data_IF_283739393197
#
_entry.id   IF_283739393197
#
_cell.length_a   1.000
_cell.length_b   1.000
_cell.length_c   1.000
_cell.angle_alpha   90.00
_cell.angle_beta   90.00
_cell.angle_gamma   90.00
#
_symmetry.space_group_name_H-M   'P 1'
#
loop_
_entity.id
_entity.type
_entity.pdbx_description
1 polymer ?
#
# COMPACT_ATOMS: atom_id res chain seq x y z
N UNK A 1 -27.04 17.54 24.30
CA UNK A 1 -26.36 18.14 24.25
C UNK A 1 -25.07 17.24 23.93
N UNK A 2 -25.18 17.66 22.32
CA UNK A 2 -24.07 16.41 21.81
C UNK A 2 -22.25 17.08 21.81
N UNK A 3 -21.47 16.13 21.64
CA UNK A 3 -20.04 16.16 22.36
C UNK A 3 -19.63 17.51 21.55
N UNK A 4 -19.08 18.08 21.99
CA UNK A 4 -17.85 19.33 21.70
C UNK A 4 -17.15 18.82 20.73
N UNK A 5 -16.85 19.02 19.29
CA UNK A 5 -15.90 18.42 18.57
C UNK A 5 -14.99 19.77 18.87
N UNK A 6 -13.66 19.35 19.61
CA UNK A 6 -12.85 20.44 19.24
C UNK A 6 -12.04 20.59 17.74
N UNK A 7 -12.58 21.57 17.25
CA UNK A 7 -12.34 21.93 16.03
C UNK A 7 -10.10 22.38 16.26
N UNK A 8 -10.03 21.24 15.45
CA UNK A 8 -8.25 20.97 15.22
C UNK A 8 -8.12 22.46 14.61
N UNK A 9 -7.20 23.26 14.74
CA UNK A 9 -6.78 24.67 14.19
C UNK A 9 -6.48 23.84 12.99
N UNK A 10 -7.46 25.12 12.03
CA UNK A 10 -7.63 24.53 10.63
C UNK A 10 -6.44 24.40 9.59
N UNK A 11 -6.80 23.04 9.50
CA UNK A 11 -5.87 22.65 8.26
C UNK A 11 -5.65 23.44 7.02
N UNK A 12 -4.54 23.53 6.62
CA UNK A 12 -4.03 24.41 5.28
C UNK A 12 -5.25 23.68 4.42
N UNK A 13 -5.66 24.97 3.58
CA UNK A 13 -6.21 24.64 2.33
C UNK A 13 -5.57 23.64 1.22
N UNK A 14 -6.30 22.84 0.53
CA UNK A 14 -5.32 21.77 -0.36
C UNK A 14 -4.36 22.47 -1.00
N UNK A 15 -5.29 23.75 -1.67
CA UNK A 15 -4.01 25.00 -2.09
C UNK A 15 -2.83 25.19 -1.41
N UNK A 16 -2.70 25.71 -0.35
CA UNK A 16 -1.72 25.54 0.42
C UNK A 16 -0.66 24.57 0.80
N UNK A 17 -1.38 23.71 1.13
CA UNK A 17 -0.39 22.07 1.10
C UNK A 17 0.20 21.90 -0.31
N UNK A 18 -0.44 22.26 -1.42
CA UNK A 18 0.49 22.24 -2.37
C UNK A 18 1.47 22.88 -2.89
N UNK A 19 1.24 24.27 -2.19
CA UNK A 19 1.88 25.39 -2.29
C UNK A 19 3.44 24.79 -1.53
N UNK A 20 3.16 24.48 -0.26
CA UNK A 20 4.55 23.85 0.07
C UNK A 20 5.15 22.89 -0.30
N UNK A 21 4.51 22.26 -1.24
CA UNK A 21 5.65 20.92 -1.92
C UNK A 21 6.03 21.37 -3.33
N UNK A 22 5.21 22.88 -3.34
CA UNK A 22 6.21 23.43 -4.53
C UNK A 22 7.19 24.12 -4.16
N UNK A 23 6.80 24.63 -3.09
CA UNK A 23 8.54 25.39 -2.64
C UNK A 23 9.57 24.18 -2.20
N UNK A 24 9.15 23.01 -2.25
CA UNK A 24 10.08 22.23 -1.61
C UNK A 24 9.94 21.60 -0.54
N UNK A 25 9.13 22.02 0.77
CA UNK A 25 9.05 22.21 1.83
C UNK A 25 7.98 20.78 2.24
N UNK A 26 8.26 19.97 3.36
CA UNK A 26 8.32 18.92 3.98
C UNK A 26 6.48 18.91 4.43
N UNK A 27 6.06 17.91 4.14
CA UNK A 27 4.39 17.90 5.05
C UNK A 27 4.73 17.90 6.35
N UNK A 28 4.38 18.34 7.39
CA UNK A 28 4.18 17.49 8.40
C UNK A 28 3.36 16.13 9.12
N UNK A 29 3.62 15.86 9.70
CA UNK A 29 2.78 13.65 9.64
C UNK A 29 1.08 14.47 10.09
N UNK A 30 1.11 15.41 10.61
CA UNK A 30 -0.56 15.65 10.55
C UNK A 30 -1.14 16.00 8.93
N UNK A 31 0.04 16.66 8.37
CA UNK A 31 -0.55 17.26 6.92
C UNK A 31 -0.66 15.99 5.76
N UNK A 32 0.29 15.30 5.97
CA UNK A 32 0.12 13.83 5.47
C UNK A 32 -0.41 13.11 5.24
N UNK A 33 -1.26 12.72 6.58
CA UNK A 33 -1.95 12.10 7.05
C UNK A 33 -3.48 12.33 6.55
N UNK A 34 -3.81 13.83 6.78
CA UNK A 34 -5.11 14.46 5.86
C UNK A 34 -5.17 14.15 4.87
N UNK A 35 -4.00 13.98 4.27
CA UNK A 35 -3.68 14.29 2.44
C UNK A 35 -3.99 12.97 2.33
N UNK A 36 -3.89 11.99 2.93
CA UNK A 36 -3.86 10.04 2.26
C UNK A 36 -5.10 9.86 3.19
N UNK A 37 -5.50 10.30 3.66
CA UNK A 37 -7.20 10.42 4.01
C UNK A 37 -7.70 10.82 3.11
N UNK A 38 -7.63 12.14 2.33
CA UNK A 38 -8.32 12.80 1.41
C UNK A 38 -7.93 11.48 -0.01
N UNK A 39 -7.00 11.31 -0.14
CA UNK A 39 -7.00 10.40 -1.28
C UNK A 39 -7.98 8.99 -0.92
N UNK A 40 -7.86 8.35 0.14
CA UNK A 40 -8.80 6.96 0.43
C UNK A 40 -10.34 7.68 0.26
N UNK A 41 -10.84 8.33 0.66
CA UNK A 41 -12.07 9.04 0.91
C UNK A 41 -12.53 9.79 -0.64
N UNK A 42 -11.26 10.10 -1.40
CA UNK A 42 -12.06 10.49 -2.91
C UNK A 42 -12.32 11.99 -2.74
N UNK A 43 -12.10 12.71 -1.77
CA UNK A 43 -12.30 14.05 -1.37
C UNK A 43 -11.31 15.12 -1.99
N UNK A 44 -10.56 14.32 -3.20
CA UNK A 44 -9.49 15.39 -3.81
C UNK A 44 -9.89 15.17 -5.07
N UNK A 45 -9.85 16.12 -6.01
CA UNK A 45 -10.22 16.04 -7.52
C UNK A 45 -9.11 15.04 -8.56
N UNK A 46 -9.33 14.48 -9.82
CA UNK A 46 -8.35 14.33 -10.27
C UNK A 46 -6.81 14.74 -10.61
N UNK A 47 -7.51 16.18 -11.14
CA UNK A 47 -6.52 17.28 -10.48
C UNK A 47 -5.82 17.67 -9.62
N UNK A 48 -6.32 18.22 -8.74
CA UNK A 48 -5.32 18.08 -7.29
C UNK A 48 -4.49 16.82 -6.73
N UNK A 49 -5.43 15.70 -6.94
CA UNK A 49 -4.20 14.27 -7.11
C UNK A 49 -3.41 14.03 -7.69
N UNK A 50 -3.29 14.40 -9.12
CA UNK A 50 -2.22 14.39 -9.73
C UNK A 50 -0.88 15.90 -9.71
N UNK A 51 -1.35 16.60 -9.38
CA UNK A 51 -0.74 18.22 -8.79
C UNK A 51 -0.01 17.49 -7.14
N UNK A 52 -0.72 17.17 -6.54
CA UNK A 52 0.57 16.49 -4.90
C UNK A 52 1.59 15.30 -5.72
N UNK A 53 1.12 14.33 -6.18
CA UNK A 53 1.82 13.54 -6.56
C UNK A 53 3.12 13.94 -7.38
N UNK A 54 2.46 14.77 -8.17
CA UNK A 54 3.71 15.69 -8.97
C UNK A 54 4.27 16.55 -8.15
N UNK A 55 4.27 16.95 -6.96
CA UNK A 55 4.59 18.01 -5.82
C UNK A 55 5.64 16.95 -5.06
N UNK A 56 5.07 15.59 -4.56
CA UNK A 56 5.90 14.90 -3.77
C UNK A 56 6.82 14.24 -4.39
N UNK A 57 6.62 14.03 -5.70
CA UNK A 57 7.79 13.46 -6.68
C UNK A 57 8.27 14.47 -6.83
N UNK A 58 8.85 15.55 -6.97
CA UNK A 58 9.60 16.88 -7.45
C UNK A 58 10.50 16.92 -6.22
N UNK A 59 9.73 17.08 -5.24
CA UNK A 59 10.46 17.29 -3.70
C UNK A 59 11.54 16.19 -3.45
N UNK A 60 10.99 15.10 -3.67
CA UNK A 60 11.20 13.68 -3.09
C UNK A 60 10.84 13.68 -1.74
N UNK A 61 10.07 12.35 -0.98
CA UNK A 61 9.40 11.79 0.40
C UNK A 61 10.31 11.93 1.13
N UNK A 62 10.02 12.76 2.51
CA UNK A 62 10.54 12.23 3.86
C UNK A 62 10.36 11.19 4.35
N UNK A 63 10.94 10.32 5.34
CA UNK A 63 10.83 9.43 6.01
C UNK A 63 9.22 9.65 7.18
N UNK A 64 9.22 10.87 7.55
CA UNK A 64 8.03 10.78 8.13
C UNK A 64 6.61 11.54 7.31
N UNK A 65 6.76 11.53 6.62
CA UNK A 65 5.59 12.16 5.71
C UNK A 65 4.97 10.52 5.35
N UNK A 66 6.02 9.36 4.98
CA UNK A 66 5.89 8.30 4.15
C UNK A 66 5.27 7.48 5.50
N UNK A 67 5.72 8.04 6.37
CA UNK A 67 5.63 6.86 7.39
C UNK A 67 4.19 7.43 8.14
N UNK A 68 3.53 8.42 7.86
CA UNK A 68 2.55 9.24 8.53
C UNK A 68 1.13 8.64 7.36
N UNK A 69 1.55 8.86 5.95
CA UNK A 69 0.78 8.25 5.17
C UNK A 69 0.74 6.55 4.95
N UNK A 70 1.64 5.73 5.26
CA UNK A 70 1.98 4.77 5.72
C UNK A 70 0.86 3.61 7.09
N UNK A 71 0.77 4.92 7.87
CA UNK A 71 -0.11 4.57 8.53
C UNK A 71 -1.61 4.13 8.67
N UNK A 72 -1.92 5.54 7.47
CA UNK A 72 -3.83 5.48 7.11
C UNK A 72 -3.58 4.41 6.30
N UNK A 73 -2.36 4.14 5.41
CA UNK A 73 -3.28 2.85 4.46
C UNK A 73 -3.43 1.39 5.75
N UNK A 74 -2.51 1.15 6.26
CA UNK A 74 -2.47 0.15 7.48
C UNK A 74 -3.63 0.39 8.51
N UNK A 75 -4.39 1.48 8.74
CA UNK A 75 -5.59 1.29 9.59
C UNK A 75 -6.90 1.51 9.17
N UNK A 76 -6.53 1.71 7.38
CA UNK A 76 -7.59 1.45 6.60
C UNK A 76 -8.01 -0.06 6.03
N UNK A 77 -6.65 -0.91 5.79
CA UNK A 77 -6.61 -2.20 5.52
C UNK A 77 -7.27 -3.12 7.05
N UNK A 78 -8.79 -3.43 7.10
CA UNK A 78 -9.22 -3.84 7.77
C UNK A 78 -9.13 -5.61 7.50
N UNK A 79 -8.72 -6.09 9.13
CA UNK A 79 -8.22 -7.85 8.63
C UNK A 79 -9.48 -8.28 9.39
N UNK A 80 -10.92 -9.04 8.20
CA UNK A 80 -11.83 -9.24 8.33
C UNK A 80 -11.16 -11.08 9.34
N UNK A 81 -10.18 -11.32 9.89
CA UNK A 81 -10.19 -12.60 10.39
C UNK A 81 -8.94 -12.40 11.04
N UNK A 82 -8.83 -13.44 11.81
CA UNK A 82 -7.28 -13.70 13.39
C UNK A 82 -6.09 -13.95 12.31
N UNK A 83 -5.50 -13.25 12.64
CA UNK A 83 -3.71 -13.67 12.20
C UNK A 83 -3.49 -15.02 12.40
N UNK A 84 -2.56 -16.20 11.37
CA UNK A 84 -2.52 -17.17 11.96
C UNK A 84 -1.15 -16.86 12.99
N UNK A 85 -1.47 -17.90 14.20
CA UNK A 85 -0.21 -17.77 15.53
C UNK A 85 0.73 -18.29 14.96
N UNK A 86 1.57 -18.08 13.60
CA UNK A 86 3.25 -18.65 13.51
C UNK A 86 3.71 -17.31 12.59
N UNK A 87 5.32 -17.67 12.57
CA UNK A 87 5.76 -16.67 11.63
C UNK A 87 5.70 -17.18 10.02
N UNK A 88 5.08 -15.96 9.39
CA UNK A 88 5.04 -15.78 7.92
C UNK A 88 5.89 -14.54 7.44
N UNK A 89 6.56 -14.62 6.18
CA UNK A 89 7.36 -14.19 5.27
C UNK A 89 6.81 -13.62 4.29
N UNK A 90 6.55 -12.17 3.87
CA UNK A 90 6.12 -11.75 2.49
C UNK A 90 7.18 -11.52 1.53
N UNK A 91 7.16 -11.66 0.53
CA UNK A 91 8.23 -11.25 -0.94
C UNK A 91 7.52 -10.30 -1.66
N UNK A 92 8.47 -9.17 -1.60
CA UNK A 92 7.95 -7.78 -2.66
C UNK A 92 8.93 -7.59 -3.31
N UNK A 93 8.37 -7.15 -4.86
CA UNK A 93 8.87 -6.73 -6.05
C UNK A 93 8.65 -5.38 -5.85
N UNK A 94 9.70 -4.31 -5.88
CA UNK A 94 9.24 -2.88 -5.53
C UNK A 94 9.35 -2.76 -7.27
N UNK A 95 9.06 -3.25 -8.16
CA UNK A 95 8.54 -2.42 -9.76
C UNK A 95 9.91 -1.03 -9.55
N UNK A 96 9.09 -0.91 -11.02
CA UNK A 96 9.99 0.33 -11.67
C UNK A 96 10.82 1.13 -11.61
N UNK A 97 11.80 -0.56 -11.92
CA UNK A 97 13.23 -0.15 -12.50
C UNK A 97 13.65 -0.19 -14.04
N UNK A 98 12.04 -0.42 -14.69
CA UNK A 98 12.87 -0.48 -16.01
C UNK A 98 13.44 -1.94 -16.40
N UNK A 99 13.78 -2.89 -15.54
CA UNK A 99 14.48 -3.77 -15.49
C UNK A 99 14.26 -5.54 -16.72
N UNK A 100 12.63 -5.30 -17.17
CA UNK A 100 11.47 -5.98 -17.45
C UNK A 100 11.68 -7.55 -16.88
N UNK A 101 11.99 -7.67 -15.77
CA UNK A 101 12.57 -8.89 -14.99
C UNK A 101 10.93 -9.85 -14.79
N UNK A 102 11.78 -11.62 -14.99
CA UNK A 102 10.41 -11.98 -14.43
C UNK A 102 10.34 -11.87 -12.88
N UNK A 103 8.58 -12.02 -12.63
CA UNK A 103 8.30 -12.17 -11.17
C UNK A 103 8.97 -12.58 -10.09
N UNK A 104 10.36 -12.19 -9.85
CA UNK A 104 11.29 -12.60 -9.01
C UNK A 104 10.61 -13.22 -7.61
N UNK A 105 10.01 -12.11 -6.92
CA UNK A 105 9.49 -12.60 -5.63
C UNK A 105 8.54 -13.48 -5.65
N UNK A 106 7.48 -13.54 -6.97
CA UNK A 106 6.65 -14.88 -6.70
C UNK A 106 7.65 -16.26 -7.00
N UNK A 107 8.98 -15.96 -7.34
CA UNK A 107 9.53 -17.50 -7.55
C UNK A 107 10.06 -17.83 -6.31
N UNK A 108 10.24 -16.60 -5.71
CA UNK A 108 11.29 -16.75 -4.02
C UNK A 108 9.93 -17.03 -3.06
N UNK A 109 8.78 -16.77 -3.59
CA UNK A 109 8.11 -17.33 -2.54
C UNK A 109 7.60 -18.69 -2.31
N UNK A 110 7.58 -19.62 -3.82
CA UNK A 110 7.56 -20.63 -4.11
C UNK A 110 8.52 -21.55 -3.40
N UNK A 111 9.85 -20.95 -3.94
CA UNK A 111 11.07 -21.85 -3.30
C UNK A 111 10.99 -21.55 -1.62
N UNK A 112 10.56 -20.71 -0.63
CA UNK A 112 10.86 -20.35 0.48
C UNK A 112 10.17 -21.31 1.04
N UNK A 113 7.95 -21.48 0.54
CA UNK A 113 7.72 -22.24 0.82
C UNK A 113 8.73 -23.98 0.83
N UNK A 114 8.63 -24.45 -0.46
CA UNK A 114 9.37 -25.66 -0.33
C UNK A 114 10.59 -25.95 0.51
N UNK A 115 11.13 -24.59 0.95
CA UNK A 115 12.09 -24.72 1.87
C UNK A 115 11.73 -24.95 3.22
N UNK A 116 10.35 -25.07 3.55
CA UNK A 116 9.59 -25.05 4.64
C UNK A 116 9.42 -23.86 5.40
N UNK A 117 9.16 -22.23 4.70
CA UNK A 117 9.16 -21.19 5.53
C UNK A 117 7.57 -21.00 4.81
N UNK A 118 6.27 -20.71 5.62
CA UNK A 118 4.67 -20.14 5.19
C UNK A 118 5.30 -18.91 4.68
N UNK A 119 4.47 -18.61 3.86
CA UNK A 119 4.27 -17.40 3.00
C UNK A 119 2.90 -16.75 2.95
N UNK A 120 3.45 -15.39 3.28
CA UNK A 120 1.79 -14.63 3.09
C UNK A 120 2.09 -13.43 2.12
N UNK A 121 1.81 -14.15 0.78
CA UNK A 121 2.24 -13.19 -0.43
C UNK A 121 1.55 -12.58 -1.13
N UNK A 122 1.50 -11.12 -0.45
CA UNK A 122 0.92 -10.06 -1.53
C UNK A 122 1.04 -10.12 -2.73
N UNK A 123 0.07 -9.56 -3.86
CA UNK A 123 0.03 -9.84 -4.87
C UNK A 123 -0.42 -8.33 -5.77
N UNK A 124 0.58 -8.15 -6.90
CA UNK A 124 0.09 -6.81 -7.51
C UNK A 124 -0.07 -7.11 -9.26
N UNK A 125 -1.37 -6.51 -9.55
CA UNK A 125 -1.19 -6.19 -11.25
C UNK A 125 -0.06 -5.58 -11.77
N UNK A 126 0.79 -5.76 -12.72
CA UNK A 126 1.51 -4.71 -13.38
C UNK A 126 1.03 -3.18 -13.44
N UNK A 127 1.51 -2.48 -12.87
CA UNK A 127 1.47 -0.87 -13.36
C UNK A 127 2.32 -0.55 -14.54
N UNK A 128 3.61 -1.10 -14.94
CA UNK A 128 4.35 -0.72 -16.14
C UNK A 128 4.58 -1.82 -16.81
N UNK A 129 5.21 -2.99 -16.54
CA UNK A 129 5.42 -4.38 -16.80
C UNK A 129 3.96 -5.01 -17.77
N UNK A 130 4.24 -6.48 -18.58
CA UNK A 130 3.49 -6.99 -18.97
C UNK A 130 2.62 -7.55 -18.19
N UNK A 131 3.32 -8.77 -17.49
CA UNK A 131 2.58 -9.33 -16.35
C UNK A 131 3.11 -8.63 -15.09
N UNK A 132 2.35 -8.38 -13.81
CA UNK A 132 2.18 -8.43 -12.61
C UNK A 132 2.37 -10.11 -11.77
N UNK A 133 2.90 -9.99 -10.84
CA UNK A 133 2.49 -11.33 -9.77
C UNK A 133 1.63 -11.62 -9.45
N UNK A 134 0.31 -10.93 -9.25
CA UNK A 134 -1.24 -11.34 -9.46
C UNK A 134 -1.61 -12.50 -10.91
N UNK A 135 -1.22 -11.65 -11.80
CA UNK A 135 -1.47 -12.52 -13.54
C UNK A 135 -0.66 -13.47 -13.52
N UNK A 136 0.59 -14.10 -12.97
CA UNK A 136 1.20 -14.92 -12.54
C UNK A 136 0.34 -16.04 -12.10
N UNK A 137 0.13 -15.90 -10.56
CA UNK A 137 -0.56 -16.46 -9.69
C UNK A 137 -2.01 -16.91 -10.42
N UNK A 138 -2.70 -16.25 -10.85
CA UNK A 138 -3.77 -16.09 -11.72
C UNK A 138 -4.08 -17.48 -12.83
N UNK A 139 -2.65 -17.41 -13.30
CA UNK A 139 -2.43 -17.90 -14.43
C UNK A 139 -1.66 -19.68 -14.13
N UNK A 140 -1.61 -19.34 -12.82
CA UNK A 140 -1.16 -21.03 -12.13
C UNK A 140 -2.52 -21.68 -11.74
N UNK A 141 -3.70 -20.79 -11.65
CA UNK A 141 -5.02 -21.52 -11.23
C UNK A 141 -4.93 -21.20 -9.96
N UNK A 142 -4.55 -19.90 -8.79
CA UNK A 142 -4.74 -19.26 -7.81
C UNK A 142 -6.14 -18.57 -8.33
N UNK A 143 -7.03 -18.97 -7.02
CA UNK A 143 -8.21 -17.94 -7.09
C UNK A 143 -7.58 -16.65 -6.05
N UNK A 144 -7.75 -15.34 -6.79
CA UNK A 144 -7.27 -14.67 -6.15
C UNK A 144 -8.71 -13.68 -5.51
N UNK A 145 -9.72 -14.07 -5.96
CA UNK A 145 -11.24 -13.73 -5.24
C UNK A 145 -11.65 -14.82 -4.35
N UNK A 146 -10.99 -15.29 -3.54
CA UNK A 146 -10.90 -16.18 -2.56
C UNK A 146 -11.30 -15.59 -1.39
N UNK A 147 -12.03 -16.14 -0.81
CA UNK A 147 -12.43 -15.36 0.43
C UNK A 147 -11.02 -15.57 1.55
N UNK A 148 -10.92 -14.22 2.30
CA UNK A 148 -9.99 -14.42 3.04
C UNK A 148 -9.79 -15.30 4.32
N UNK A 149 -10.42 -15.64 4.86
CA UNK A 149 -10.46 -17.09 5.84
C UNK A 149 -9.84 -17.81 5.18
N UNK A 150 -10.36 -18.42 3.69
CA UNK A 150 -10.09 -19.74 2.94
C UNK A 150 -8.24 -19.59 2.78
N UNK A 151 -8.42 -18.29 2.41
CA UNK A 151 -6.63 -17.47 2.05
C UNK A 151 -5.58 -17.84 3.33
N UNK A 152 -5.92 -17.94 4.75
CA UNK A 152 -5.16 -17.99 5.96
C UNK A 152 -5.58 -19.33 5.93
N UNK A 153 -6.72 -20.05 5.83
CA UNK A 153 -6.74 -21.65 6.15
C UNK A 153 -5.77 -22.55 5.06
N UNK A 154 -5.52 -21.80 4.17
CA UNK A 154 -4.84 -22.61 3.00
C UNK A 154 -2.93 -22.29 3.42
N UNK A 155 -2.75 -21.48 4.13
CA UNK A 155 -1.17 -21.21 4.61
C UNK A 155 -0.42 -22.36 5.41
N UNK A 156 -1.74 -22.83 6.72
CA UNK A 156 -1.21 -24.37 6.91
C UNK A 156 -0.85 -25.63 5.97
N UNK A 157 -1.56 -25.12 5.19
CA UNK A 157 -1.56 -26.70 4.11
C UNK A 157 -0.81 -26.73 3.08
N UNK A 158 -0.71 -25.62 2.61
CA UNK A 158 0.26 -25.64 1.55
C UNK A 158 1.28 -24.87 1.69
N UNK A 159 1.80 -23.93 2.78
CA UNK A 159 3.07 -23.05 2.70
C UNK A 159 2.86 -21.75 2.41
N UNK A 160 1.67 -21.86 1.52
CA UNK A 160 1.53 -20.25 0.80
C UNK A 160 -0.01 -20.13 0.44
#
# INVERSE_FOLDING_TARGET
MGPFRFMSPASPSWSGLLELLLCGESLSAAQATDLMQAWLSEALTPVQTGAFLAGLRAKGMEAEELAAMAMVLREACPLPCARPDRFLVDTCGTGGDGADTFNISTAVAFTATACGVDVAKHGNRSASGKVGSADVLEGLGLNLKAPLQSVVDAIPAAGV
#
